data_IF_789448316841
#
_entry.id   IF_789448316841
#
_cell.length_a   1.000
_cell.length_b   1.000
_cell.length_c   1.000
_cell.angle_alpha   90.00
_cell.angle_beta   90.00
_cell.angle_gamma   90.00
#
_symmetry.space_group_name_H-M   'P 1'
#
loop_
_entity.id
_entity.type
_entity.pdbx_description
1 polymer ?
#
# COMPACT_ATOMS: atom_id res chain seq x y z
N UNK A 1 -19.67 10.69 6.38
CA UNK A 1 -19.64 9.35 7.66
C UNK A 1 -20.63 9.62 8.69
N UNK A 2 -20.79 8.47 9.64
CA UNK A 2 -22.00 8.20 10.51
C UNK A 2 -21.79 9.06 11.23
N UNK A 3 -19.89 9.13 11.60
CA UNK A 3 -20.03 10.18 12.70
C UNK A 3 -19.08 11.50 12.34
N UNK A 4 -19.27 11.62 11.80
CA UNK A 4 -19.12 13.33 11.51
C UNK A 4 -17.32 13.55 10.89
N UNK A 5 -16.78 12.52 10.96
CA UNK A 5 -15.34 12.57 10.46
C UNK A 5 -15.25 12.38 8.80
N UNK A 6 -14.86 13.63 8.60
CA UNK A 6 -14.50 13.57 6.54
C UNK A 6 -13.65 12.51 6.22
N UNK A 7 -13.96 12.22 5.19
CA UNK A 7 -12.83 11.02 4.48
C UNK A 7 -11.65 11.39 4.44
N UNK A 8 -11.51 13.37 4.17
CA UNK A 8 -10.03 13.72 3.89
C UNK A 8 -8.99 13.72 5.00
N UNK A 9 -9.70 13.38 6.87
CA UNK A 9 -8.85 13.33 7.71
C UNK A 9 -8.72 11.98 8.21
N UNK A 10 -8.97 10.91 7.38
CA UNK A 10 -9.04 9.35 7.64
C UNK A 10 -8.07 8.73 6.87
N UNK A 11 -7.07 8.41 7.64
CA UNK A 11 -5.84 7.87 6.85
C UNK A 11 -6.17 6.27 6.54
N UNK A 12 -5.44 5.63 5.60
CA UNK A 12 -5.93 4.27 5.29
C UNK A 12 -5.04 3.08 5.13
N UNK A 13 -5.02 2.23 5.86
CA UNK A 13 -3.91 1.23 6.10
C UNK A 13 -4.18 0.02 5.84
N UNK A 14 -3.42 -0.87 4.76
CA UNK A 14 -4.01 -2.22 4.35
C UNK A 14 -2.46 -2.87 4.65
N UNK A 15 -2.83 -4.32 4.80
CA UNK A 15 -1.84 -5.28 4.50
C UNK A 15 -2.08 -6.32 4.01
N UNK A 16 -1.05 -7.02 3.21
CA UNK A 16 -1.47 -8.09 2.19
C UNK A 16 -2.80 -7.71 1.18
N UNK A 17 -3.12 -9.04 1.71
CA UNK A 17 -5.04 -8.98 0.67
C UNK A 17 -5.65 -7.66 1.02
N UNK A 18 -5.66 -7.21 2.24
CA UNK A 18 -6.11 -5.57 2.81
C UNK A 18 -5.40 -4.79 2.19
N UNK A 19 -4.23 -4.74 1.01
CA UNK A 19 -4.34 -3.64 0.62
C UNK A 19 -5.06 -3.49 -0.68
N UNK A 20 -5.88 -4.38 -1.03
CA UNK A 20 -7.33 -4.66 -2.65
C UNK A 20 -8.23 -3.50 -1.84
N UNK A 21 -8.96 -3.79 -0.64
CA UNK A 21 -9.97 -2.54 -0.49
C UNK A 21 -9.31 -1.40 -0.29
N UNK A 22 -7.89 -1.57 0.24
CA UNK A 22 -7.61 0.12 0.56
C UNK A 22 -7.23 0.68 -0.74
N UNK A 23 -6.38 0.23 -1.85
CA UNK A 23 -6.47 0.96 -2.98
C UNK A 23 -7.77 1.29 -3.66
N UNK A 24 -8.55 0.13 -3.81
CA UNK A 24 -9.90 0.36 -4.20
C UNK A 24 -10.32 1.64 -3.45
N UNK A 25 -11.03 1.74 -2.20
CA UNK A 25 -11.20 2.71 -1.70
C UNK A 25 -10.41 4.55 -1.91
N UNK A 26 -9.57 4.08 -1.93
CA UNK A 26 -8.04 5.43 -1.89
C UNK A 26 -8.69 5.93 -3.04
N UNK A 27 -8.42 5.24 -4.60
CA UNK A 27 -9.06 5.43 -5.84
C UNK A 27 -10.32 6.19 -6.23
N UNK A 28 -11.48 5.65 -4.85
CA UNK A 28 -12.46 6.35 -5.34
C UNK A 28 -12.47 7.74 -4.63
N UNK A 29 -11.99 7.65 -3.26
CA UNK A 29 -12.04 8.97 -2.29
C UNK A 29 -10.93 9.84 -1.94
N UNK A 30 -11.19 10.84 -1.49
CA UNK A 30 -9.93 11.70 -1.24
C UNK A 30 -9.84 10.96 0.28
N UNK A 31 -8.49 10.69 0.47
CA UNK A 31 -8.32 10.51 2.22
C UNK A 31 -6.93 11.51 2.61
N UNK A 32 -6.52 11.16 3.79
CA UNK A 32 -5.25 12.10 4.38
C UNK A 32 -4.04 11.64 3.93
N UNK A 33 -3.95 9.91 3.93
CA UNK A 33 -2.62 9.28 3.56
C UNK A 33 -3.16 7.89 3.70
N UNK A 34 -2.55 7.29 2.59
CA UNK A 34 -2.66 5.73 2.38
C UNK A 34 -1.58 4.88 2.84
N UNK A 35 -1.51 3.62 3.81
CA UNK A 35 -0.47 3.24 3.92
C UNK A 35 -0.27 1.59 3.55
N UNK A 36 0.79 1.13 2.63
CA UNK A 36 0.46 0.03 1.74
C UNK A 36 1.43 -0.56 2.50
N UNK A 37 1.34 -1.83 3.28
CA UNK A 37 2.03 -3.15 3.87
C UNK A 37 2.22 -3.68 3.09
N UNK A 38 2.99 -4.28 2.55
CA UNK A 38 3.24 -5.69 1.27
C UNK A 38 2.09 -5.94 0.49
N UNK A 39 2.30 -4.95 -0.21
CA UNK A 39 0.91 -4.57 -0.91
C UNK A 39 1.76 -5.81 -2.07
N UNK A 40 0.29 -6.10 -2.86
CA UNK A 40 0.25 -7.20 -3.98
C UNK A 40 -0.55 -6.52 -5.33
N UNK A 41 0.28 -6.26 -6.77
CA UNK A 41 -0.16 -5.70 -7.93
C UNK A 41 -1.81 -6.57 -8.25
N UNK A 42 -1.85 -7.56 -8.01
CA UNK A 42 -3.40 -8.14 -8.11
C UNK A 42 -3.16 -9.38 -7.79
N UNK A 43 -4.60 -10.43 -7.56
CA UNK A 43 -4.73 -11.37 -6.95
C UNK A 43 -4.26 -12.73 -8.07
N UNK A 44 -4.36 -12.26 -9.58
CA UNK A 44 -3.88 -13.44 -9.90
C UNK A 44 -2.31 -13.37 -10.08
N UNK A 45 -1.68 -12.31 -10.16
CA UNK A 45 0.05 -12.46 -10.15
C UNK A 45 0.36 -12.73 -9.31
N UNK A 46 -0.01 -12.82 -7.93
CA UNK A 46 0.46 -13.84 -6.73
C UNK A 46 0.17 -14.91 -6.54
N UNK A 47 -1.14 -15.35 -7.05
CA UNK A 47 -1.44 -16.93 -7.35
C UNK A 47 -1.03 -17.92 -8.88
N UNK A 48 -0.60 -16.68 -9.54
CA UNK A 48 0.32 -17.49 -11.11
C UNK A 48 1.79 -16.24 -11.26
N UNK A 49 2.49 -16.29 -10.93
CA UNK A 49 3.67 -15.34 -10.78
C UNK A 49 4.36 -15.22 -12.14
N UNK A 50 4.24 -16.47 -12.68
CA UNK A 50 4.58 -16.30 -14.60
C UNK A 50 3.60 -15.27 -15.47
N UNK A 51 2.49 -15.20 -14.87
CA UNK A 51 1.60 -14.12 -15.19
C UNK A 51 1.87 -12.47 -15.52
N UNK A 52 2.20 -11.97 -16.85
CA UNK A 52 2.36 -10.78 -17.08
C UNK A 52 1.38 -9.85 -17.20
N UNK A 53 0.47 -10.36 -17.75
CA UNK A 53 -0.87 -10.06 -17.72
C UNK A 53 -2.02 -10.05 -16.91
N UNK A 54 -2.82 -8.69 -17.00
CA UNK A 54 -4.25 -8.71 -15.63
C UNK A 54 -5.54 -9.54 -16.95
N UNK A 55 -5.64 -10.29 -16.36
CA UNK A 55 -6.94 -11.25 -16.84
C UNK A 55 -8.05 -10.10 -16.59
N UNK A 56 -8.87 -9.80 -17.74
CA UNK A 56 -9.81 -9.22 -17.21
C UNK A 56 -10.91 -9.42 -16.26
N UNK A 57 -11.09 -10.70 -15.43
CA UNK A 57 -11.78 -11.45 -14.87
C UNK A 57 -10.92 -11.43 -13.06
N UNK A 58 -10.04 -10.67 -13.47
CA UNK A 58 -8.90 -10.12 -12.15
C UNK A 58 -9.98 -9.53 -10.72
N UNK A 59 -10.10 -9.95 -9.94
CA UNK A 59 -10.72 -9.26 -8.82
C UNK A 59 -9.93 -8.23 -8.07
N UNK A 60 -8.64 -8.39 -8.03
CA UNK A 60 -7.87 -7.84 -7.44
C UNK A 60 -6.41 -6.81 -8.34
N UNK A 61 -7.16 -5.79 -9.13
CA UNK A 61 -6.06 -5.04 -9.66
C UNK A 61 -5.71 -4.17 -8.99
N UNK A 62 -4.61 -4.05 -8.41
CA UNK A 62 -4.07 -2.69 -7.35
C UNK A 62 -3.03 -2.24 -8.36
N UNK A 63 -2.88 -2.39 -9.26
CA UNK A 63 -2.01 -1.98 -10.21
C UNK A 63 -2.35 -0.60 -11.13
N UNK A 64 -3.54 -1.38 -11.39
CA UNK A 64 -4.69 -0.63 -12.65
C UNK A 64 -5.38 0.54 -11.43
N UNK A 65 -5.11 0.29 -10.38
CA UNK A 65 -5.73 1.89 -9.82
C UNK A 65 -4.79 2.60 -8.97
N UNK A 66 -3.71 1.83 -8.59
CA UNK A 66 -2.36 2.94 -7.65
C UNK A 66 -2.80 4.39 -8.28
N UNK A 67 -2.94 4.38 -9.57
CA UNK A 67 -2.11 5.71 -10.14
C UNK A 67 -3.60 6.86 -10.27
N UNK A 68 -4.70 6.38 -9.89
CA UNK A 68 -5.95 7.00 -9.31
C UNK A 68 -5.73 7.42 -8.07
N UNK A 69 -4.79 6.99 -6.72
CA UNK A 69 -4.89 7.51 -5.99
C UNK A 69 -4.19 9.11 -5.84
N UNK A 70 -4.94 10.45 -5.47
CA UNK A 70 -4.11 11.36 -5.31
C UNK A 70 -3.62 11.53 -3.95
N UNK A 71 -3.68 10.94 -2.76
CA UNK A 71 -3.78 11.06 -1.28
C UNK A 71 -1.99 10.78 -1.36
N UNK A 72 -1.49 11.17 -0.12
CA UNK A 72 0.12 10.43 -0.18
C UNK A 72 0.26 9.12 0.33
N UNK A 73 0.91 8.17 -0.25
CA UNK A 73 1.00 7.04 -0.16
C UNK A 73 2.60 6.56 0.27
N UNK A 74 2.12 5.97 1.49
CA UNK A 74 3.27 4.83 2.38
C UNK A 74 3.42 3.70 1.95
N UNK A 75 4.29 3.14 1.32
CA UNK A 75 4.15 1.91 0.82
C UNK A 75 5.74 0.89 1.44
N UNK A 76 5.76 -0.07 2.30
CA UNK A 76 6.04 -1.07 2.90
C UNK A 76 6.44 -2.00 2.71
N UNK A 77 7.55 -2.69 2.67
CA UNK A 77 7.53 -4.45 1.83
C UNK A 77 8.78 -4.41 2.19
N UNK A 78 8.94 -6.01 2.90
CA UNK A 78 10.20 -6.51 3.02
C UNK A 78 10.76 -6.98 1.99
N UNK A 79 12.41 -7.02 1.66
CA UNK A 79 12.94 -7.67 0.74
C UNK A 79 13.37 -8.77 0.19
N UNK A 80 13.17 -9.80 1.56
CA UNK A 80 12.74 -11.25 1.40
C UNK A 80 11.49 -11.53 1.92
N UNK A 81 10.31 -11.18 1.01
CA UNK A 81 9.50 -11.46 1.09
C UNK A 81 8.76 -12.36 0.49
N UNK A 82 8.60 -13.76 0.93
CA UNK A 82 8.38 -14.94 0.46
C UNK A 82 7.01 -15.28 -0.12
N UNK A 83 5.98 -14.33 0.04
CA UNK A 83 4.63 -14.72 0.07
C UNK A 83 4.30 -13.57 -0.92
N UNK A 84 4.56 -12.28 -1.20
CA UNK A 84 4.39 -11.49 -1.94
C UNK A 84 5.69 -10.86 -2.29
N UNK A 85 6.25 -11.33 -3.41
CA UNK A 85 7.20 -10.82 -3.83
C UNK A 85 7.89 -9.31 -3.82
N UNK A 86 9.10 -8.93 -3.52
CA UNK A 86 8.99 -7.48 -3.27
C UNK A 86 9.13 -6.36 -4.79
N UNK A 87 8.86 -7.35 -5.60
CA UNK A 87 8.98 -6.58 -6.76
C UNK A 87 7.54 -5.91 -6.82
N UNK A 88 6.34 -6.11 -6.40
CA UNK A 88 5.03 -6.16 -6.35
C UNK A 88 5.26 -4.21 -5.59
N UNK A 89 5.77 -4.37 -4.37
CA UNK A 89 5.86 -3.11 -4.10
C UNK A 89 6.56 -1.87 -5.03
N UNK A 90 7.57 -2.47 -5.81
CA UNK A 90 8.14 -1.71 -6.47
C UNK A 90 7.49 -1.30 -7.80
N UNK A 91 6.46 -2.28 -8.27
CA UNK A 91 5.71 -1.93 -9.17
C UNK A 91 4.94 -0.64 -9.16
N UNK A 92 4.24 -1.09 -7.63
CA UNK A 92 3.34 -0.03 -7.26
C UNK A 92 3.71 1.30 -7.02
N UNK A 93 4.73 1.56 -6.29
CA UNK A 93 5.56 2.84 -6.24
C UNK A 93 5.67 3.26 -7.39
N UNK A 94 6.32 2.55 -8.61
CA UNK A 94 6.67 3.07 -9.65
C UNK A 94 5.18 3.73 -10.54
N UNK A 95 3.92 3.27 -10.11
CA UNK A 95 3.11 4.01 -10.88
C UNK A 95 2.29 4.74 -9.52
N UNK A 96 2.95 4.83 -8.47
CA UNK A 96 2.04 5.73 -7.67
C UNK A 96 2.09 7.17 -8.02
N UNK A 97 0.77 8.45 -8.02
CA UNK A 97 0.97 9.45 -8.20
C UNK A 97 1.88 10.15 -7.46
N UNK A 98 1.77 9.79 -5.84
CA UNK A 98 2.18 10.78 -4.84
C UNK A 98 2.60 9.80 -3.65
N UNK A 99 3.80 9.28 -4.19
CA UNK A 99 4.23 8.58 -3.19
C UNK A 99 5.28 9.34 -2.52
N UNK A 100 5.14 9.11 -1.30
CA UNK A 100 6.29 9.40 -0.21
C UNK A 100 7.63 8.51 -0.58
N UNK A 101 8.46 8.96 0.69
CA UNK A 101 9.93 7.72 0.59
C UNK A 101 9.26 6.43 1.12
N UNK A 102 9.32 5.45 0.53
CA UNK A 102 8.48 3.86 1.06
C UNK A 102 9.69 3.80 1.76
N UNK A 103 9.27 2.79 2.75
CA UNK A 103 10.21 2.05 3.64
C UNK A 103 10.50 0.37 3.15
N UNK A 104 11.39 -0.01 2.31
CA UNK A 104 12.05 -0.85 2.14
C UNK A 104 12.66 -1.91 3.11
N UNK A 105 11.86 -2.48 3.84
CA UNK A 105 13.04 -3.09 5.01
C UNK A 105 13.89 -4.78 4.50
N UNK A 106 15.05 -4.29 4.30
CA UNK A 106 16.42 -5.15 4.04
C UNK A 106 15.97 -6.56 4.88
N UNK A 107 15.41 -7.88 4.54
CA UNK A 107 15.87 -8.73 4.89
C UNK A 107 14.75 -8.77 5.67
N UNK A 108 13.27 -8.64 6.07
CA UNK A 108 12.63 -8.86 6.16
C UNK A 108 11.38 -9.49 5.33
N UNK A 109 10.83 -10.50 5.77
CA UNK A 109 9.84 -11.37 5.19
C UNK A 109 8.51 -11.06 4.97
N UNK A 110 7.26 -11.88 4.84
CA UNK A 110 6.26 -10.98 5.09
C UNK A 110 5.49 -10.77 6.27
N UNK A 111 6.08 -11.02 7.37
CA UNK A 111 5.13 -11.31 8.46
C UNK A 111 5.76 -11.13 9.59
N UNK A 112 7.33 -10.25 9.26
CA UNK A 112 7.63 -9.87 10.30
C UNK A 112 8.61 -8.45 10.38
N UNK A 113 7.85 -7.90 9.49
CA UNK A 113 7.95 -6.67 9.29
C UNK A 113 8.20 -5.65 10.38
N UNK A 114 6.70 -5.87 11.22
CA UNK A 114 6.55 -5.41 12.70
C UNK A 114 7.59 -5.46 13.46
N UNK A 115 8.53 -5.90 13.56
CA UNK A 115 9.49 -6.72 14.84
C UNK A 115 11.04 -6.01 14.04
N UNK A 116 11.00 -4.82 12.82
CA UNK A 116 12.00 -4.02 13.20
C UNK A 116 11.65 -2.69 13.47
N UNK A 117 12.45 -2.11 13.98
CA UNK A 117 12.46 -0.87 14.83
C UNK A 117 11.59 0.04 14.13
N UNK A 118 12.24 0.37 12.32
CA UNK A 118 12.43 0.67 11.02
C UNK A 118 11.04 1.03 11.29
N UNK A 119 9.78 0.14 11.33
CA UNK A 119 8.64 0.15 10.99
C UNK A 119 7.89 0.74 11.67
N UNK A 120 8.03 0.75 13.12
CA UNK A 120 7.49 2.01 14.13
C UNK A 120 7.73 3.52 13.85
N UNK A 121 9.07 3.78 13.91
CA UNK A 121 9.76 4.76 13.65
C UNK A 121 8.80 5.44 12.53
N UNK A 122 9.23 4.57 11.30
CA UNK A 122 9.05 5.54 9.99
C UNK A 122 6.82 5.70 10.25
N UNK A 123 6.58 5.01 10.49
CA UNK A 123 4.73 4.60 11.30
C UNK A 123 4.50 6.10 11.55
N UNK A 124 5.42 6.56 12.88
CA UNK A 124 5.29 7.69 13.28
C UNK A 124 5.51 8.82 12.88
N UNK A 125 6.74 8.83 11.77
CA UNK A 125 6.81 10.38 11.86
C UNK A 125 5.55 10.31 10.37
N UNK A 126 5.72 8.95 9.52
CA UNK A 126 4.61 9.63 8.53
C UNK A 126 3.08 10.25 8.94
N UNK A 127 2.95 9.44 9.97
CA UNK A 127 1.44 9.88 10.76
C UNK A 127 1.21 11.35 11.16
N UNK A 128 2.52 12.01 11.67
CA UNK A 128 2.94 12.94 12.31
C UNK A 128 2.78 13.90 11.00
N UNK A 129 3.19 13.85 10.36
CA UNK A 129 3.47 14.72 9.36
C UNK A 129 2.81 14.76 8.31
N UNK A 130 1.33 14.26 7.71
CA UNK A 130 0.29 13.93 8.01
C UNK A 130 -0.79 14.37 8.50
N UNK A 131 -0.70 14.22 9.52
CA UNK A 131 -1.81 14.60 10.53
C UNK A 131 -1.52 15.86 10.77
N UNK A 132 -0.20 16.67 11.04
CA UNK A 132 -0.41 17.82 11.05
C UNK A 132 -0.34 19.05 10.18
N UNK A 133 -0.88 18.46 9.13
CA UNK A 133 -1.20 19.03 7.91
C UNK A 133 -2.61 18.88 7.22
N UNK A 134 -3.20 18.37 8.27
CA UNK A 134 -4.78 18.72 8.25
C UNK A 134 -5.10 19.88 8.94
#
# INVERSE_FOLDING_TARGET
MRYGVRPENVIIYGQSIGTVPSVDLASRYESAAVILHSPLTSGMRVAFPDTKKTYCFDAFPNIDKISKVTSPVLLIHGTEDEVIDFSHGLALYERCQHPVEPLWVEGAGHNDIELYGQYLERLKQFVAHELVNL
#
